data_IF_767031308187
#
_entry.id   IF_767031308187
#
_cell.length_a   1.000
_cell.length_b   1.000
_cell.length_c   1.000
_cell.angle_alpha   90.00
_cell.angle_beta   90.00
_cell.angle_gamma   90.00
#
_symmetry.space_group_name_H-M   'P 1'
#
loop_
_entity.id
_entity.type
_entity.pdbx_description
1 polymer ?
#
# COMPACT_ATOMS: atom_id res chain seq x y z
N UNK A 1 -12.34 0.52 25.47
CA UNK A 1 -12.40 0.53 24.21
C UNK A 1 -12.69 1.70 23.63
N UNK A 2 -11.93 2.69 23.42
CA UNK A 2 -12.23 4.01 23.24
C UNK A 2 -11.22 4.84 22.40
N UNK A 3 -10.03 4.23 21.63
CA UNK A 3 -8.90 4.89 21.61
C UNK A 3 -8.99 4.62 19.99
N UNK A 4 -10.25 4.18 19.04
CA UNK A 4 -9.23 4.39 17.88
C UNK A 4 -10.49 4.78 16.93
N UNK A 5 -11.35 5.34 17.22
CA UNK A 5 -12.32 6.79 16.26
C UNK A 5 -11.60 8.10 15.57
N UNK A 6 -10.76 8.64 15.67
CA UNK A 6 -10.03 10.14 15.33
C UNK A 6 -9.77 9.50 14.06
N UNK A 7 -8.58 8.79 13.48
CA UNK A 7 -8.03 8.75 12.50
C UNK A 7 -8.74 8.74 10.72
N UNK A 8 -9.70 8.27 10.91
CA UNK A 8 -10.39 8.10 9.90
C UNK A 8 -11.73 9.43 9.03
N UNK A 9 -11.77 9.76 10.49
CA UNK A 9 -12.56 11.62 10.06
C UNK A 9 -11.18 12.41 9.91
N UNK A 10 -10.07 12.61 10.54
CA UNK A 10 -9.15 13.55 9.90
C UNK A 10 -9.16 13.17 8.97
N UNK A 11 -8.39 12.28 8.33
CA UNK A 11 -8.07 11.88 6.86
C UNK A 11 -8.89 12.16 5.74
N UNK A 12 -10.44 11.62 5.95
CA UNK A 12 -11.66 12.29 5.18
C UNK A 12 -11.38 13.24 5.17
N UNK A 13 -11.57 14.31 6.56
CA UNK A 13 -11.88 15.85 5.97
C UNK A 13 -10.20 16.40 5.61
N UNK A 14 -9.03 15.49 5.77
CA UNK A 14 -8.09 16.21 5.18
C UNK A 14 -8.12 16.02 3.31
N UNK A 15 -8.81 15.12 3.14
CA UNK A 15 -8.97 14.62 1.53
C UNK A 15 -10.12 15.58 1.01
N UNK A 16 -10.82 15.56 1.98
CA UNK A 16 -11.98 16.67 0.99
C UNK A 16 -11.52 18.44 1.02
N UNK A 17 -10.90 18.81 1.75
CA UNK A 17 -9.72 20.01 2.25
C UNK A 17 -8.90 20.11 0.76
N UNK A 18 -8.44 19.04 0.59
CA UNK A 18 -7.46 19.02 -1.04
C UNK A 18 -8.52 18.98 -2.02
N UNK A 19 -9.88 18.55 -2.29
CA UNK A 19 -10.04 18.04 -3.44
C UNK A 19 -10.59 17.31 -3.78
N UNK A 20 -9.48 15.80 -2.92
CA UNK A 20 -9.84 14.64 -3.61
C UNK A 20 -11.20 13.77 -3.09
N UNK A 21 -12.06 13.63 -4.80
CA UNK A 21 -12.54 13.30 -4.72
C UNK A 21 -12.81 11.42 -4.31
N UNK A 22 -13.41 10.60 -3.22
CA UNK A 22 -13.87 9.00 -2.88
C UNK A 22 -14.58 8.45 -4.03
N UNK A 23 -13.53 8.01 -4.64
CA UNK A 23 -14.15 6.96 -5.29
C UNK A 23 -14.25 5.51 -4.34
N UNK A 24 -15.50 5.25 -4.85
CA UNK A 24 -16.09 3.94 -4.28
C UNK A 24 -15.14 2.70 -4.91
N UNK A 25 -14.84 2.14 -3.92
CA UNK A 25 -13.62 0.83 -3.95
C UNK A 25 -14.46 -0.20 -3.98
N UNK A 26 -15.31 -1.24 -4.70
CA UNK A 26 -15.73 -2.44 -4.03
C UNK A 26 -14.48 -3.66 -3.52
N UNK A 27 -15.07 -3.77 -2.20
CA UNK A 27 -14.73 -5.21 -0.89
C UNK A 27 -13.98 -5.80 -1.54
N UNK A 28 -13.04 -6.49 -1.51
CA UNK A 28 -12.67 -7.93 -1.98
C UNK A 28 -12.36 -8.03 -3.48
N UNK A 29 -12.60 -6.92 -3.75
CA UNK A 29 -11.58 -6.64 -5.28
C UNK A 29 -10.41 -6.08 -6.15
N UNK A 30 -9.22 -7.04 -5.56
CA UNK A 30 -8.17 -6.43 -5.69
C UNK A 30 -7.49 -6.29 -7.11
N UNK A 31 -8.15 -7.30 -8.13
CA UNK A 31 -8.22 -7.26 -9.80
C UNK A 31 -8.56 -5.85 -9.92
N UNK A 32 -9.38 -5.12 -9.43
CA UNK A 32 -9.62 -3.62 -9.84
C UNK A 32 -8.28 -3.05 -9.37
N UNK A 33 -8.11 -3.12 -8.14
CA UNK A 33 -6.91 -1.97 -7.87
C UNK A 33 -5.60 -1.98 -8.53
N UNK A 34 -5.40 -0.84 -9.07
CA UNK A 34 -4.80 -0.66 -9.81
C UNK A 34 -3.05 -0.63 -9.73
N UNK A 35 -2.97 -0.02 -8.34
CA UNK A 35 -2.31 -0.35 -7.58
C UNK A 35 -1.73 -1.66 -6.93
N UNK A 36 -2.18 -2.91 -7.00
CA UNK A 36 -2.01 -4.15 -6.90
C UNK A 36 -0.97 -4.73 -7.92
N UNK A 37 -1.94 -4.28 -9.11
CA UNK A 37 -0.59 -4.73 -10.44
C UNK A 37 0.26 -3.72 -10.30
N UNK A 38 0.65 -2.59 -10.10
CA UNK A 38 2.05 -1.96 -9.95
C UNK A 38 2.83 -2.65 -8.59
N UNK A 39 2.50 -3.07 -7.88
CA UNK A 39 3.06 -3.64 -6.76
C UNK A 39 3.62 -4.96 -7.48
N UNK A 40 2.94 -5.75 -8.36
CA UNK A 40 2.92 -7.14 -8.94
C UNK A 40 4.31 -6.90 -9.84
N UNK A 41 4.51 -5.54 -10.91
CA UNK A 41 5.54 -5.27 -11.50
C UNK A 41 6.27 -5.59 -10.83
N UNK A 42 6.58 -4.55 -9.51
CA UNK A 42 7.14 -4.12 -8.56
C UNK A 42 8.10 -5.42 -8.05
N UNK A 43 7.23 -6.38 -7.50
CA UNK A 43 7.85 -7.54 -7.27
C UNK A 43 8.73 -8.55 -8.22
N UNK A 44 8.27 -8.53 -9.73
CA UNK A 44 9.04 -9.16 -10.41
C UNK A 44 9.59 -8.37 -10.98
N UNK A 45 10.45 -7.06 -11.03
CA UNK A 45 11.68 -6.55 -11.29
C UNK A 45 12.27 -6.72 -9.88
N UNK A 46 11.92 -7.09 -8.73
CA UNK A 46 12.82 -7.28 -7.24
C UNK A 46 13.51 -8.32 -7.33
N UNK A 47 12.32 -9.40 -7.75
CA UNK A 47 12.81 -10.82 -8.20
C UNK A 47 13.56 -11.24 -8.64
N UNK A 48 13.79 -10.58 -10.55
CA UNK A 48 14.41 -11.26 -11.61
C UNK A 48 16.00 -9.87 -11.03
N UNK A 49 16.03 -9.13 -10.22
CA UNK A 49 17.52 -8.30 -9.99
C UNK A 49 18.20 -9.01 -8.77
N UNK A 50 18.68 -10.50 -8.94
CA UNK A 50 19.27 -11.14 -7.69
C UNK A 50 20.23 -10.26 -6.92
N UNK A 51 20.81 -9.18 -7.54
CA UNK A 51 21.36 -8.31 -6.04
C UNK A 51 20.29 -8.01 -5.32
N UNK A 52 19.14 -7.52 -5.36
CA UNK A 52 18.22 -7.26 -4.47
C UNK A 52 17.82 -7.99 -3.52
N UNK A 53 17.91 -9.42 -3.80
CA UNK A 53 17.20 -10.50 -3.50
C UNK A 53 18.19 -11.17 -2.70
N UNK A 54 19.78 -10.95 -2.51
CA UNK A 54 20.88 -11.30 -1.62
C UNK A 54 20.98 -10.06 -0.81
N UNK A 55 20.53 -8.64 -0.86
CA UNK A 55 20.44 -7.48 -0.15
C UNK A 55 19.28 -7.21 1.26
N UNK A 56 18.29 -7.93 0.31
CA UNK A 56 16.89 -8.23 0.95
C UNK A 56 17.28 -8.96 1.95
N UNK A 57 17.69 -10.03 2.12
CA UNK A 57 18.23 -11.59 2.57
C UNK A 57 18.75 -10.97 4.01
N UNK A 58 20.05 -10.36 3.26
CA UNK A 58 21.13 -9.92 4.35
C UNK A 58 20.72 -8.96 5.38
N UNK A 59 19.52 -7.71 4.94
CA UNK A 59 18.99 -7.02 5.68
C UNK A 59 18.12 -7.35 6.89
N UNK A 60 17.58 -8.90 6.37
CA UNK A 60 16.59 -9.26 7.68
C UNK A 60 17.61 -10.30 8.25
N UNK A 61 18.50 -10.61 8.14
CA UNK A 61 19.28 -11.35 9.40
C UNK A 61 19.68 -10.45 10.51
N UNK A 62 19.56 -8.69 9.98
CA UNK A 62 19.76 -8.14 11.49
C UNK A 62 18.78 -7.65 12.46
N UNK A 63 17.01 -8.66 12.27
CA UNK A 63 16.26 -8.43 13.51
C UNK A 63 16.09 -9.74 13.72
#
# INVERSE_FOLDING_TARGET
MKHVFGCAKIFTAGLQIVGVTHMFWPSFSPDLNPIEHNWDQLKQRLDDDHICKSLWNSCLCTF
#
